data_IF_081117100800
#
_entry.id   IF_081117100800
#
_cell.length_a   1.000
_cell.length_b   1.000
_cell.length_c   1.000
_cell.angle_alpha   90.00
_cell.angle_beta   90.00
_cell.angle_gamma   90.00
#
_symmetry.space_group_name_H-M   'P 1'
#
loop_
_entity.id
_entity.type
_entity.pdbx_description
1 polymer ?
#
# COMPACT_ATOMS: atom_id res chain seq x y z
N UNK A 1 -7.95 -23.73 -16.39
CA UNK A 1 -6.21 -23.14 -16.66
C UNK A 1 -5.38 -23.20 -17.40
N UNK A 2 -4.75 -22.27 -17.75
CA UNK A 2 -3.75 -22.10 -18.95
C UNK A 2 -2.38 -22.13 -17.90
N UNK A 3 -1.31 -23.07 -17.79
CA UNK A 3 0.21 -23.17 -17.25
C UNK A 3 0.83 -23.41 -18.55
N UNK A 4 1.54 -22.54 -18.75
CA UNK A 4 3.03 -22.40 -19.71
C UNK A 4 4.11 -23.47 -18.90
N UNK A 5 4.57 -23.55 -19.86
CA UNK A 5 6.23 -24.33 -19.76
C UNK A 5 6.15 -25.46 -18.87
N UNK A 6 5.08 -26.03 -18.24
CA UNK A 6 4.90 -27.42 -17.48
C UNK A 6 4.78 -28.84 -18.08
N UNK A 7 5.50 -29.79 -18.02
CA UNK A 7 5.09 -30.94 -18.48
C UNK A 7 3.67 -31.56 -18.46
N UNK A 8 3.23 -32.61 -18.73
CA UNK A 8 1.72 -32.92 -18.62
C UNK A 8 1.63 -33.41 -17.52
N UNK A 9 2.30 -34.20 -16.77
CA UNK A 9 2.05 -34.80 -15.31
C UNK A 9 1.75 -33.47 -14.24
N UNK A 10 2.94 -32.45 -14.12
CA UNK A 10 2.62 -31.41 -13.72
C UNK A 10 1.45 -30.80 -13.61
N UNK A 11 0.99 -30.56 -15.21
CA UNK A 11 -0.97 -29.93 -15.22
C UNK A 11 -1.41 -30.81 -14.57
N UNK A 12 -1.60 -32.32 -14.30
CA UNK A 12 -2.50 -32.93 -13.65
C UNK A 12 -2.23 -32.74 -12.19
N UNK A 13 -0.45 -32.38 -11.56
CA UNK A 13 -1.05 -32.22 -10.27
C UNK A 13 -1.46 -30.98 -9.77
N UNK A 14 -1.19 -30.31 -10.63
CA UNK A 14 -2.04 -28.56 -10.91
C UNK A 14 -3.84 -29.13 -10.46
N UNK A 15 -3.81 -29.10 -11.52
CA UNK A 15 -5.62 -29.52 -11.84
C UNK A 15 -6.46 -30.17 -10.24
N UNK A 16 -5.34 -31.69 -10.48
CA UNK A 16 -6.08 -32.21 -8.89
C UNK A 16 -6.18 -31.54 -7.61
N UNK A 17 -4.94 -30.56 -7.20
CA UNK A 17 -5.16 -29.44 -6.52
C UNK A 17 -6.27 -28.76 -6.57
N UNK A 18 -6.96 -28.03 -7.49
CA UNK A 18 -7.85 -27.07 -8.01
C UNK A 18 -9.14 -27.59 -8.29
N UNK A 19 -9.47 -28.87 -8.13
CA UNK A 19 -10.59 -29.62 -8.08
C UNK A 19 -10.85 -29.87 -6.69
N UNK A 20 -10.06 -29.67 -5.86
CA UNK A 20 -10.42 -30.41 -4.21
C UNK A 20 -11.80 -29.31 -3.94
N UNK A 21 -11.38 -27.72 -4.39
CA UNK A 21 -12.51 -26.84 -3.80
C UNK A 21 -13.62 -26.71 -5.31
N UNK A 22 -13.66 -27.93 -5.73
CA UNK A 22 -14.79 -27.63 -7.20
C UNK A 22 -14.36 -26.80 -8.18
N UNK A 23 -14.85 -25.46 -7.52
CA UNK A 23 -14.19 -23.85 -8.53
C UNK A 23 -14.05 -22.90 -7.90
N UNK A 24 -13.77 -22.15 -8.33
CA UNK A 24 -14.39 -20.56 -7.69
C UNK A 24 -15.86 -19.80 -7.83
N UNK A 25 -16.29 -18.92 -7.36
CA UNK A 25 -17.39 -18.73 -7.32
C UNK A 25 -17.33 -17.76 -8.95
N UNK A 26 -19.07 -18.22 -9.01
CA UNK A 26 -19.39 -18.30 -11.13
C UNK A 26 -19.47 -16.30 -10.89
N UNK A 27 -20.12 -15.45 -10.02
CA UNK A 27 -20.12 -14.12 -10.29
C UNK A 27 -17.81 -13.67 -10.46
N UNK A 28 -17.38 -14.06 -9.80
CA UNK A 28 -16.02 -13.35 -10.24
C UNK A 28 -15.14 -14.03 -10.94
N UNK A 29 -15.92 -15.57 -11.71
CA UNK A 29 -15.27 -16.17 -12.98
C UNK A 29 -16.08 -14.54 -14.29
N UNK A 30 -17.21 -14.58 -13.93
CA UNK A 30 -17.88 -14.06 -14.94
C UNK A 30 -17.54 -12.41 -15.05
N UNK A 31 -16.69 -11.41 -13.60
CA UNK A 31 -16.33 -10.57 -13.53
C UNK A 31 -14.92 -10.36 -14.25
N UNK A 32 -13.84 -11.99 -14.13
CA UNK A 32 -12.97 -11.31 -14.29
C UNK A 32 -12.57 -11.53 -15.93
N UNK A 33 -13.65 -12.45 -16.90
CA UNK A 33 -13.83 -12.01 -18.13
C UNK A 33 -14.16 -10.88 -18.60
N UNK A 34 -15.17 -10.06 -17.54
CA UNK A 34 -15.17 -8.45 -18.30
C UNK A 34 -14.11 -7.43 -18.28
N UNK A 35 -13.07 -8.23 -17.01
CA UNK A 35 -11.85 -7.28 -17.06
C UNK A 35 -10.94 -7.54 -18.10
N UNK A 36 -11.05 -8.97 -18.61
CA UNK A 36 -9.74 -9.38 -19.52
C UNK A 36 -10.60 -8.97 -20.87
N UNK A 37 -11.92 -8.51 -21.09
CA UNK A 37 -12.82 -8.23 -21.97
C UNK A 37 -13.58 -7.01 -21.99
N UNK A 38 -13.08 -6.01 -22.07
CA UNK A 38 -13.76 -4.69 -21.56
C UNK A 38 -14.41 -3.73 -22.98
N UNK A 39 -15.42 -2.69 -22.55
CA UNK A 39 -15.69 -2.14 -23.84
C UNK A 39 -14.92 -2.01 -24.85
N UNK A 40 -15.18 -1.59 -25.82
CA UNK A 40 -14.17 -1.49 -26.98
C UNK A 40 -14.49 -0.02 -27.89
N UNK A 41 -14.13 0.25 -28.33
CA UNK A 41 -14.05 1.83 -29.29
C UNK A 41 -15.38 1.42 -30.67
N UNK A 42 -16.30 2.35 -30.38
CA UNK A 42 -17.40 1.84 -31.59
C UNK A 42 -18.32 1.19 -30.58
N UNK A 43 -18.67 0.81 -29.20
CA UNK A 43 -19.51 0.27 -28.37
C UNK A 43 -19.98 1.67 -27.77
N UNK A 44 -21.70 1.18 -27.06
CA UNK A 44 -22.05 2.65 -26.64
C UNK A 44 -21.84 2.80 -25.37
N UNK A 45 -21.07 1.75 -24.41
CA UNK A 45 -20.72 2.18 -23.27
C UNK A 45 -19.17 2.28 -23.21
N UNK A 46 -18.39 2.05 -24.58
CA UNK A 46 -17.36 2.62 -24.42
C UNK A 46 -16.72 3.93 -23.64
N UNK A 47 -17.18 4.89 -24.29
CA UNK A 47 -16.77 6.61 -23.47
C UNK A 47 -17.01 6.49 -22.34
N UNK A 48 -18.03 5.96 -21.67
CA UNK A 48 -18.17 6.06 -19.72
C UNK A 48 -17.07 4.94 -19.22
N UNK A 49 -16.80 4.03 -19.92
CA UNK A 49 -15.91 3.07 -19.14
C UNK A 49 -14.42 4.13 -19.23
N UNK A 50 -14.44 4.22 -20.18
CA UNK A 50 -12.88 5.09 -20.94
C UNK A 50 -12.64 6.28 -20.03
N UNK A 51 -13.72 7.26 -19.28
CA UNK A 51 -13.65 8.52 -18.69
C UNK A 51 -13.71 7.85 -16.97
N UNK A 52 -14.36 6.81 -16.53
CA UNK A 52 -14.33 6.31 -15.24
C UNK A 52 -13.08 5.99 -15.31
N UNK A 53 -12.37 4.95 -16.19
CA UNK A 53 -11.29 3.92 -15.34
C UNK A 53 -9.69 5.28 -15.21
N UNK A 54 -9.78 6.23 -16.87
CA UNK A 54 -8.64 7.14 -16.67
C UNK A 54 -8.93 8.16 -15.89
N UNK A 55 -10.35 8.82 -15.34
CA UNK A 55 -10.60 9.35 -13.90
C UNK A 55 -10.27 8.74 -12.84
N UNK A 56 -10.58 7.57 -12.08
CA UNK A 56 -9.51 6.38 -11.33
C UNK A 56 -8.26 6.58 -11.00
N UNK A 57 -7.69 6.23 -12.25
CA UNK A 57 -6.23 5.78 -12.66
C UNK A 57 -5.58 7.54 -11.75
N UNK A 58 -5.92 8.48 -12.49
CA UNK A 58 -5.65 9.95 -12.40
C UNK A 58 -5.29 10.16 -11.14
N UNK A 59 -6.82 9.98 -10.43
CA UNK A 59 -7.07 10.38 -8.53
C UNK A 59 -6.47 9.56 -8.30
N UNK A 60 -5.60 8.21 -8.41
CA UNK A 60 -4.58 7.63 -7.61
C UNK A 60 -3.14 7.45 -7.83
N UNK A 61 -3.19 8.35 -8.65
CA UNK A 61 -1.56 8.92 -9.34
C UNK A 61 -1.56 10.21 -8.25
N UNK A 62 -2.39 11.06 -8.51
CA UNK A 62 -2.35 12.24 -7.69
C UNK A 62 -2.42 12.07 -6.05
N UNK A 63 -2.86 11.18 -5.43
CA UNK A 63 -2.85 10.79 -4.29
C UNK A 63 -1.73 10.22 -3.68
N UNK A 64 -1.09 9.33 -4.73
CA UNK A 64 0.53 8.71 -4.67
C UNK A 64 1.24 9.76 -4.75
N UNK A 65 1.38 10.69 -5.41
CA UNK A 65 2.42 11.74 -5.73
C UNK A 65 2.52 12.67 -4.26
N UNK A 66 1.16 13.22 -4.00
CA UNK A 66 0.65 14.18 -3.10
C UNK A 66 1.65 13.06 -1.43
N UNK A 67 0.88 12.10 -1.43
CA UNK A 67 1.90 11.21 -0.36
C UNK A 67 3.93 10.91 -0.60
N UNK A 68 3.87 10.91 -1.19
CA UNK A 68 5.55 10.61 -1.80
C UNK A 68 6.11 11.88 -1.59
N UNK A 69 5.48 13.00 -1.88
CA UNK A 69 6.52 14.68 -1.66
C UNK A 69 5.90 15.25 -0.60
N UNK A 70 5.03 14.88 0.08
CA UNK A 70 4.55 14.90 1.64
C UNK A 70 5.80 14.32 2.13
N UNK A 71 5.71 12.91 2.64
CA UNK A 71 6.98 12.14 3.05
C UNK A 71 8.17 12.29 2.84
N UNK A 72 8.56 12.85 1.69
CA UNK A 72 10.17 13.66 1.02
C UNK A 72 10.36 14.80 1.86
N UNK A 73 9.14 15.44 2.10
CA UNK A 73 9.41 16.48 3.10
C UNK A 73 10.04 16.73 4.11
N UNK A 74 9.50 16.14 4.74
CA UNK A 74 9.46 15.59 6.40
C UNK A 74 11.21 14.83 7.27
N UNK A 75 11.47 15.64 8.17
CA UNK A 75 12.57 15.31 8.63
C UNK A 75 12.63 13.57 8.96
N UNK A 76 13.66 13.56 8.26
CA UNK A 76 14.14 11.95 8.51
C UNK A 76 13.33 11.09 8.03
N UNK A 77 12.89 11.38 7.02
CA UNK A 77 12.15 10.28 6.02
C UNK A 77 12.32 10.61 4.29
N UNK A 78 12.51 9.56 3.91
CA UNK A 78 12.47 9.21 2.46
C UNK A 78 11.36 8.14 1.84
N UNK A 79 10.88 8.73 1.01
CA UNK A 79 9.78 7.84 -0.09
C UNK A 79 10.80 7.70 -1.41
N UNK A 80 10.43 6.18 -2.28
CA UNK A 80 10.77 6.35 -3.68
C UNK A 80 9.02 6.68 -3.90
N UNK A 81 9.89 7.10 -5.46
CA UNK A 81 8.75 6.80 -6.39
C UNK A 81 7.56 6.04 -6.36
N UNK A 82 6.30 6.52 -6.51
CA UNK A 82 5.14 5.15 -6.50
C UNK A 82 5.08 4.88 -8.46
N UNK A 83 5.45 3.97 -8.87
CA UNK A 83 5.48 3.68 -10.44
C UNK A 83 4.44 3.02 -10.59
N UNK A 84 3.49 1.81 -9.20
CA UNK A 84 2.58 1.68 -9.61
C UNK A 84 1.92 0.78 -8.05
N UNK A 85 0.48 0.28 -8.49
CA UNK A 85 0.44 -0.57 -7.24
C UNK A 85 -0.66 0.58 -6.49
N UNK A 86 -0.76 0.60 -4.93
CA UNK A 86 -1.65 0.68 -4.49
C UNK A 86 -1.17 1.44 -3.21
N UNK A 87 -0.34 1.17 -2.68
CA UNK A 87 0.92 1.87 -1.16
C UNK A 87 2.49 2.13 -1.50
N UNK A 88 2.57 2.83 -0.79
CA UNK A 88 3.81 3.85 -0.98
C UNK A 88 4.46 2.88 0.19
N UNK A 89 5.88 3.10 0.11
CA UNK A 89 6.68 2.11 1.37
C UNK A 89 7.74 3.23 1.80
N UNK A 90 7.37 4.43 2.62
CA UNK A 90 8.78 5.77 2.93
C UNK A 90 9.48 4.86 4.25
N UNK A 91 10.74 5.52 4.09
CA UNK A 91 11.76 4.94 5.02
C UNK A 91 11.65 5.85 6.13
N UNK A 92 11.84 5.48 7.28
CA UNK A 92 12.12 6.90 8.45
C UNK A 92 13.02 6.24 8.97
N UNK A 93 14.25 7.47 9.36
CA UNK A 93 15.54 7.47 10.36
C UNK A 93 14.72 7.90 11.70
N UNK A 94 14.60 6.86 12.48
CA UNK A 94 13.55 7.23 14.10
C UNK A 94 15.61 7.44 15.04
N UNK A 95 15.00 8.48 15.66
CA UNK A 95 15.80 8.76 16.78
C UNK A 95 16.69 7.91 17.36
N UNK A 96 17.32 7.96 18.17
CA UNK A 96 18.03 6.88 19.29
C UNK A 96 17.04 6.87 20.18
N UNK A 97 16.64 8.12 20.92
CA UNK A 97 15.75 7.88 21.97
C UNK A 97 14.28 7.33 21.39
N UNK A 98 14.11 7.13 20.40
CA UNK A 98 12.59 6.72 20.16
C UNK A 98 13.09 4.87 19.77
N UNK A 99 14.09 4.61 19.62
CA UNK A 99 14.67 2.97 19.65
C UNK A 99 14.47 2.90 20.92
N UNK A 100 14.99 3.00 21.78
CA UNK A 100 15.21 3.35 23.22
C UNK A 100 14.21 2.83 23.61
N UNK A 101 12.96 3.56 23.54
CA UNK A 101 11.69 3.66 24.41
C UNK A 101 10.91 2.63 23.42
N UNK A 102 11.13 2.18 22.49
CA UNK A 102 10.47 0.85 21.98
C UNK A 102 11.22 -0.75 22.48
N UNK A 103 12.56 -0.51 22.69
CA UNK A 103 13.38 -1.38 23.32
C UNK A 103 12.76 -1.93 24.65
N UNK A 104 12.65 -0.52 25.27
CA UNK A 104 11.62 -0.53 26.42
C UNK A 104 10.46 -1.24 26.63
N UNK A 105 9.76 -1.30 25.66
CA UNK A 105 8.03 -1.88 25.22
C UNK A 105 8.14 -2.67 24.80
N UNK A 106 9.73 -3.34 24.77
CA UNK A 106 9.68 -4.84 24.08
C UNK A 106 8.80 -5.09 22.76
N UNK A 107 8.99 -3.57 22.26
CA UNK A 107 8.83 -3.32 20.29
C UNK A 107 9.35 -2.79 19.08
N UNK A 108 9.62 -3.62 17.85
CA UNK A 108 10.26 -3.13 16.75
C UNK A 108 9.95 -1.36 17.06
N UNK A 109 11.09 -0.69 16.41
CA UNK A 109 11.23 0.90 16.41
C UNK A 109 9.90 0.97 15.56
N UNK A 110 9.70 0.24 14.14
CA UNK A 110 8.57 0.68 12.96
C UNK A 110 7.37 0.67 13.83
N UNK A 111 6.77 -0.79 14.55
CA UNK A 111 5.76 -0.94 15.19
C UNK A 111 5.55 -0.05 16.39
N UNK A 112 6.88 0.61 17.15
CA UNK A 112 6.80 1.62 17.96
C UNK A 112 6.05 2.79 17.08
N UNK A 113 6.38 3.25 15.95
CA UNK A 113 6.08 4.52 15.54
C UNK A 113 4.74 4.34 14.82
N UNK A 114 4.51 3.16 14.41
CA UNK A 114 2.78 2.72 14.33
C UNK A 114 1.94 3.04 14.67
N UNK A 115 1.70 2.30 15.82
CA UNK A 115 1.03 2.37 17.20
C UNK A 115 1.13 3.98 17.78
N UNK A 116 2.10 4.70 18.27
CA UNK A 116 1.95 6.18 18.43
C UNK A 116 0.76 7.34 17.09
N UNK A 117 1.40 6.56 15.81
CA UNK A 117 0.75 7.55 14.59
C UNK A 117 -0.61 7.14 14.95
N UNK A 118 -0.71 5.80 15.21
CA UNK A 118 -1.86 5.31 15.27
C UNK A 118 -3.35 5.78 16.40
N UNK A 119 -2.53 5.57 17.52
CA UNK A 119 -2.96 6.50 18.81
C UNK A 119 -3.53 8.04 19.08
N UNK A 120 -2.73 8.58 18.25
CA UNK A 120 -2.24 10.39 18.00
C UNK A 120 -3.49 11.12 17.26
N UNK A 121 -3.52 10.16 16.07
CA UNK A 121 -4.30 10.39 14.22
C UNK A 121 -5.69 9.53 13.84
N UNK A 122 -5.48 8.14 14.77
CA UNK A 122 -6.61 7.23 13.67
C UNK A 122 -5.91 6.87 13.08
N UNK A 123 -4.60 7.05 11.90
CA UNK A 123 -4.14 6.57 11.27
C UNK A 123 -3.74 5.45 11.38
N UNK A 124 -3.84 4.28 10.75
CA UNK A 124 -3.57 2.33 10.51
C UNK A 124 -2.13 2.90 9.50
N UNK A 125 -1.12 2.35 9.57
CA UNK A 125 -0.50 1.91 8.58
C UNK A 125 0.19 0.61 9.03
N UNK A 126 0.95 -0.18 7.87
CA UNK A 126 1.72 -1.45 8.63
C UNK A 126 2.89 -1.22 8.45
N UNK A 127 3.51 -1.80 9.68
CA UNK A 127 4.72 -1.51 10.15
C UNK A 127 6.04 -2.46 8.92
N UNK A 128 7.25 -1.65 8.86
CA UNK A 128 8.05 -2.44 8.19
C UNK A 128 8.35 -3.83 8.15
N UNK A 129 9.04 -3.94 9.44
CA UNK A 129 8.83 -5.51 10.09
C UNK A 129 7.95 -6.56 9.59
N UNK A 130 6.65 -6.22 9.67
CA UNK A 130 6.33 -7.34 8.61
C UNK A 130 6.44 -7.86 7.23
N UNK A 131 7.17 -6.99 6.79
CA UNK A 131 7.21 -7.37 5.39
C UNK A 131 8.52 -7.54 5.42
N UNK A 132 9.53 -7.49 6.43
CA UNK A 132 10.92 -7.84 5.74
C UNK A 132 11.41 -6.30 5.40
N UNK A 133 12.96 -6.17 6.59
CA UNK A 133 13.84 -5.18 5.77
C UNK A 133 15.21 -5.30 6.48
N UNK A 134 16.07 -4.15 5.29
CA UNK A 134 17.39 -4.67 5.88
C UNK A 134 17.52 -3.94 7.08
N UNK A 135 18.42 -4.62 8.14
CA UNK A 135 18.66 -4.52 9.66
C UNK A 135 19.19 -3.23 9.94
N UNK A 136 18.74 -2.22 10.80
CA UNK A 136 18.74 -0.94 10.91
C UNK A 136 18.02 -0.03 10.08
N UNK A 137 17.12 -0.58 9.17
CA UNK A 137 16.51 0.61 8.55
C UNK A 137 15.02 0.33 8.92
N UNK A 138 14.51 1.30 9.58
CA UNK A 138 12.58 1.18 9.38
C UNK A 138 11.79 1.82 8.23
N UNK A 139 10.96 1.31 8.09
CA UNK A 139 9.67 1.50 7.37
C UNK A 139 8.19 1.43 7.62
N UNK A 140 7.19 1.81 6.73
CA UNK A 140 6.14 1.75 7.09
C UNK A 140 5.45 1.39 5.88
N UNK A 141 4.34 0.68 5.31
CA UNK A 141 3.45 0.94 4.70
C UNK A 141 2.09 1.90 4.40
N UNK A 142 2.20 2.55 3.56
CA UNK A 142 0.70 3.20 3.43
C UNK A 142 0.07 3.16 2.20
N UNK A 143 -1.63 3.11 2.50
CA UNK A 143 -2.54 2.55 1.23
C UNK A 143 -2.64 4.23 0.78
N UNK A 144 -2.70 4.35 -0.87
CA UNK A 144 -2.92 5.56 -1.54
C UNK A 144 -4.64 5.77 -2.13
N UNK A 145 -5.76 4.74 -1.59
CA UNK A 145 -6.66 4.69 -1.97
C UNK A 145 -8.19 5.49 -1.06
N UNK A 146 -7.47 6.24 -0.02
CA UNK A 146 -8.40 7.55 0.01
C UNK A 146 -8.67 8.78 -1.19
N UNK A 147 -10.11 9.10 -1.20
CA UNK A 147 -9.88 9.89 -2.13
C UNK A 147 -9.31 11.22 -2.07
N UNK A 148 -8.85 12.15 -3.17
CA UNK A 148 -7.93 13.23 -2.59
C UNK A 148 -7.93 13.97 -1.64
N UNK A 149 -9.28 14.35 -1.19
CA UNK A 149 -9.79 15.08 -0.54
C UNK A 149 -9.44 14.68 0.95
N UNK A 150 -9.33 13.48 1.46
CA UNK A 150 -9.33 12.28 2.52
C UNK A 150 -7.73 12.05 2.59
N UNK A 151 -7.19 12.01 1.21
CA UNK A 151 -5.54 12.28 1.38
C UNK A 151 -4.79 13.41 1.95
N UNK A 152 -5.36 14.90 1.88
CA UNK A 152 -4.47 16.06 1.87
C UNK A 152 -5.33 15.66 3.74
N UNK A 153 -6.57 15.45 4.22
CA UNK A 153 -6.66 15.57 5.81
C UNK A 153 -5.41 14.43 6.28
N UNK A 154 -5.37 13.21 5.78
CA UNK A 154 -4.67 12.15 6.48
C UNK A 154 -2.68 12.74 6.59
N UNK A 155 -2.41 13.45 5.28
CA UNK A 155 -1.35 14.07 5.29
C UNK A 155 -1.00 14.89 6.24
N UNK A 156 -2.31 16.13 6.39
CA UNK A 156 -1.91 16.83 7.40
C UNK A 156 -2.09 16.60 8.40
N UNK A 157 -2.52 15.77 8.91
CA UNK A 157 -2.71 14.76 10.34
C UNK A 157 -0.98 14.10 10.73
N UNK A 158 -1.12 13.61 9.74
CA UNK A 158 0.48 12.60 9.84
C UNK A 158 1.62 13.96 10.01
N UNK A 159 1.57 14.82 9.30
CA UNK A 159 2.79 15.81 9.63
C UNK A 159 3.12 16.43 10.68
N UNK A 160 1.90 16.79 11.40
CA UNK A 160 1.33 17.12 12.44
C UNK A 160 1.97 16.37 13.67
N UNK A 161 1.92 15.32 13.49
CA UNK A 161 2.23 13.96 14.33
C UNK A 161 3.15 13.96 14.28
N UNK A 162 4.32 13.27 13.04
CA UNK A 162 5.76 12.98 12.57
C UNK A 162 6.45 14.30 13.22
N UNK A 163 6.08 15.78 13.41
CA UNK A 163 6.83 16.37 13.75
C UNK A 163 6.63 16.46 15.19
N UNK A 164 5.53 16.22 15.58
CA UNK A 164 5.67 16.53 17.51
C UNK A 164 6.17 14.95 17.68
N UNK A 165 6.35 13.95 17.43
CA UNK A 165 7.05 12.89 17.90
C UNK A 165 8.96 12.74 17.28
N UNK A 166 8.80 13.90 16.50
CA UNK A 166 10.77 13.84 16.33
C UNK A 166 10.72 14.75 17.33
N UNK A 167 10.19 15.90 17.77
CA UNK A 167 10.38 16.96 18.79
C UNK A 167 10.34 16.09 20.06
N UNK A 168 9.75 15.17 20.34
CA UNK A 168 9.39 14.23 21.71
C UNK A 168 11.21 13.59 22.07
N UNK A 169 11.07 12.90 20.83
CA UNK A 169 12.51 12.03 20.64
C UNK A 169 13.76 12.59 20.67
N UNK A 170 13.47 13.88 20.34
CA UNK A 170 14.81 14.62 19.63
C UNK A 170 15.78 14.58 20.89
N UNK A 171 17.35 14.38 21.04
CA UNK A 171 17.68 14.44 21.37
C UNK A 171 19.34 14.76 20.98
#
# INVERSE_FOLDING_TARGET
>A
MEVTGFSSEVKKEVYKVASLSACSNISGQILMSLVMNPPKVGDESYPSYRAERDSIISSLSCCAEAMVSTFNSLEGMTCSKAEGGISVFPSIRLPPRAIEAADAMNTEPDVFYALRLLESTGIVVVPGSMFGQVPGTWHFRCTILPQEERTQMIISRFKAFHEAFMEEFRG
#
